data_IF_857062497221
#
_entry.id   IF_857062497221
#
_cell.length_a   1.000
_cell.length_b   1.000
_cell.length_c   1.000
_cell.angle_alpha   90.00
_cell.angle_beta   90.00
_cell.angle_gamma   90.00
#
_symmetry.space_group_name_H-M   'P 1'
#
loop_
_entity.id
_entity.type
_entity.pdbx_description
1 polymer ?
#
# COMPACT_ATOMS: atom_id res chain seq x y z
N UNK A 1 26.23 -10.45 20.21
CA UNK A 1 25.37 -9.24 21.02
C UNK A 1 24.50 -10.12 22.47
N UNK A 2 24.70 -9.46 23.76
CA UNK A 2 23.52 -9.99 24.54
C UNK A 2 22.22 -9.69 24.00
N UNK A 3 20.98 -10.47 24.43
CA UNK A 3 19.85 -10.58 24.40
C UNK A 3 19.60 -9.48 25.04
N UNK A 4 19.37 -7.85 25.12
CA UNK A 4 19.20 -7.03 26.43
C UNK A 4 17.35 -7.11 26.54
N UNK A 5 16.81 -7.98 27.32
CA UNK A 5 15.82 -7.95 27.64
C UNK A 5 15.09 -6.73 28.24
N UNK A 6 14.17 -5.96 27.73
CA UNK A 6 13.90 -4.67 28.31
C UNK A 6 12.73 -4.70 29.45
N UNK A 7 12.08 -5.95 29.67
CA UNK A 7 11.39 -5.95 31.04
C UNK A 7 10.82 -8.04 30.90
N UNK A 8 10.79 -8.62 31.49
CA UNK A 8 10.44 -9.72 32.36
C UNK A 8 8.87 -9.90 32.40
N UNK A 9 7.86 -8.52 31.80
CA UNK A 9 6.94 -9.07 32.56
C UNK A 9 6.05 -8.41 31.00
N UNK A 10 6.55 -9.00 29.66
CA UNK A 10 5.53 -8.71 28.19
C UNK A 10 5.78 -9.99 27.47
N UNK A 11 4.59 -9.67 26.61
CA UNK A 11 5.10 -10.76 25.72
C UNK A 11 6.70 -10.60 24.62
N UNK A 12 6.44 -9.42 24.08
CA UNK A 12 7.48 -8.97 23.74
C UNK A 12 8.16 -7.43 24.11
N UNK A 13 9.14 -7.33 23.36
CA UNK A 13 9.43 -5.95 23.55
C UNK A 13 8.68 -4.79 22.68
N UNK A 14 8.33 -4.75 21.57
CA UNK A 14 7.61 -4.27 21.02
C UNK A 14 6.49 -5.06 20.04
N UNK A 15 5.50 -4.56 20.39
CA UNK A 15 4.00 -5.05 19.61
C UNK A 15 4.02 -3.99 18.16
N UNK A 16 3.93 -4.47 16.49
CA UNK A 16 3.97 -3.81 15.74
C UNK A 16 2.27 -4.55 15.33
N UNK A 17 1.22 -3.43 15.27
CA UNK A 17 0.13 -3.55 14.70
C UNK A 17 -0.08 -3.50 13.08
N UNK A 18 -0.24 -4.54 12.73
CA UNK A 18 -0.45 -4.33 10.63
C UNK A 18 0.86 -4.37 10.55
N UNK A 19 0.84 -5.89 9.50
CA UNK A 19 1.95 -5.93 8.45
C UNK A 19 2.04 -5.64 7.39
N UNK A 20 1.53 -4.24 6.94
CA UNK A 20 1.85 -3.89 5.49
C UNK A 20 3.02 -3.70 5.41
N UNK A 21 3.52 -2.51 4.41
CA UNK A 21 4.93 -2.32 4.40
C UNK A 21 5.51 -1.64 5.51
N UNK A 22 5.07 -0.92 6.34
CA UNK A 22 4.90 0.25 7.36
C UNK A 22 5.92 -0.56 8.37
N UNK A 23 4.35 -1.49 8.64
CA UNK A 23 4.76 -2.20 9.67
C UNK A 23 5.54 -3.45 9.76
N UNK A 24 5.78 -4.46 8.46
CA UNK A 24 6.61 -5.10 7.92
C UNK A 24 8.55 -4.84 8.30
N UNK A 25 8.50 -3.29 7.85
CA UNK A 25 9.24 -2.83 7.77
C UNK A 25 9.84 -2.40 9.07
N UNK A 26 9.33 -1.87 9.95
CA UNK A 26 9.30 -1.09 10.97
C UNK A 26 9.78 -2.33 12.29
N UNK A 27 9.35 -3.73 12.01
CA UNK A 27 9.60 -4.60 12.43
C UNK A 27 10.94 -5.18 11.83
N UNK A 28 10.91 -4.98 10.84
CA UNK A 28 12.91 -5.41 10.67
C UNK A 28 13.47 -4.57 11.59
N UNK A 29 13.35 -4.03 11.24
CA UNK A 29 14.36 -2.86 11.63
C UNK A 29 14.84 -2.85 12.97
N UNK A 30 13.82 -2.97 13.59
CA UNK A 30 13.22 -3.52 15.36
C UNK A 30 14.23 -4.62 15.80
N UNK A 31 13.81 -5.30 14.81
CA UNK A 31 14.73 -7.17 15.59
C UNK A 31 15.94 -7.23 15.17
N UNK A 32 16.42 -6.46 13.77
CA UNK A 32 17.79 -6.10 13.90
C UNK A 32 18.79 -5.55 14.86
N UNK A 33 17.67 -4.41 15.28
CA UNK A 33 18.39 -3.60 16.37
C UNK A 33 18.71 -4.59 17.64
N UNK A 34 17.75 -5.93 17.47
CA UNK A 34 18.00 -6.83 18.85
C UNK A 34 16.90 -7.29 19.73
N UNK A 35 16.07 -6.39 19.82
CA UNK A 35 14.73 -6.78 20.18
C UNK A 35 13.78 -7.29 20.30
N UNK A 36 12.83 -8.18 20.95
CA UNK A 36 12.19 -8.88 20.61
C UNK A 36 10.64 -8.14 20.00
N UNK A 37 9.93 -8.45 18.72
CA UNK A 37 9.17 -8.04 17.74
C UNK A 37 8.16 -8.86 17.32
N UNK A 38 6.69 -8.94 18.47
CA UNK A 38 5.65 -9.30 18.17
C UNK A 38 4.98 -8.51 16.76
N UNK A 39 4.61 -9.11 15.53
CA UNK A 39 3.67 -8.57 14.70
C UNK A 39 2.82 -9.04 14.37
N UNK A 40 1.55 -8.45 14.47
CA UNK A 40 0.11 -8.92 14.65
C UNK A 40 -0.73 -8.61 13.09
N UNK A 41 -1.15 -9.19 12.56
CA UNK A 41 -1.70 -9.16 11.03
C UNK A 41 -2.75 -9.81 11.31
N UNK A 42 -4.15 -9.15 10.66
CA UNK A 42 -5.56 -9.13 10.70
C UNK A 42 -5.73 -10.82 9.76
N UNK A 43 -4.58 -10.62 8.38
CA UNK A 43 -5.25 -10.85 7.02
C UNK A 43 -3.90 -12.41 7.49
N UNK A 44 -4.08 -13.62 6.57
CA UNK A 44 -2.90 -14.70 6.37
C UNK A 44 -2.43 -14.15 5.05
N UNK A 45 -0.94 -14.28 4.81
CA UNK A 45 -0.25 -14.03 3.26
C UNK A 45 -0.32 -15.04 2.66
N UNK A 46 -0.41 -14.90 0.86
CA UNK A 46 -0.58 -13.96 0.30
C UNK A 46 -1.43 -13.19 0.86
N UNK A 47 -1.57 -12.00 0.66
CA UNK A 47 -2.95 -10.62 0.91
C UNK A 47 -3.24 -10.23 -0.07
N UNK A 48 -4.18 -9.55 -0.72
CA UNK A 48 -4.52 -8.72 -1.45
C UNK A 48 -4.73 -7.14 -0.70
N UNK A 49 -3.91 -6.05 -1.29
CA UNK A 49 -4.15 -4.67 -1.23
C UNK A 49 -4.62 -3.53 -2.77
N UNK A 50 -5.59 -2.94 -2.26
CA UNK A 50 -5.75 -1.94 -3.60
C UNK A 50 -4.26 -0.99 -3.57
N UNK A 51 -3.48 -1.15 -4.57
CA UNK A 51 -2.70 0.18 -5.09
C UNK A 51 -1.78 0.23 -5.86
N UNK A 52 -1.59 1.31 -6.45
CA UNK A 52 -0.44 0.64 -7.81
C UNK A 52 0.51 -0.10 -7.50
N UNK A 53 1.31 -0.95 -8.26
CA UNK A 53 2.14 -1.84 -8.06
C UNK A 53 3.34 -0.91 -7.92
N UNK A 54 3.74 0.24 -8.77
CA UNK A 54 5.09 1.40 -9.11
C UNK A 54 5.36 1.09 -7.49
N UNK A 55 6.97 1.84 -7.30
CA UNK A 55 7.77 1.88 -6.51
C UNK A 55 8.82 3.18 -6.79
N UNK A 56 9.21 4.72 -7.28
CA UNK A 56 9.55 5.34 -7.40
C UNK A 56 11.01 4.88 -7.00
N UNK A 57 12.51 5.51 -7.08
CA UNK A 57 13.71 5.41 -6.80
C UNK A 57 13.70 5.55 -5.64
N UNK A 58 12.91 6.38 -4.49
CA UNK A 58 12.73 6.45 -3.38
C UNK A 58 12.24 5.46 -2.56
N UNK A 59 11.62 4.61 -3.08
CA UNK A 59 10.57 3.89 -2.64
C UNK A 59 11.82 2.56 -2.42
N UNK A 60 12.53 2.43 -3.61
CA UNK A 60 13.93 1.12 -4.36
C UNK A 60 14.88 2.01 -2.97
N UNK A 61 15.25 2.54 -3.11
CA UNK A 61 16.33 2.91 -2.17
C UNK A 61 15.84 1.98 -0.63
N UNK A 62 14.93 2.27 -0.02
CA UNK A 62 14.28 1.52 1.02
C UNK A 62 14.95 0.19 1.47
N UNK A 63 13.86 0.13 -0.06
CA UNK A 63 14.46 -1.84 -0.18
C UNK A 63 15.68 -2.37 0.22
N UNK A 64 16.49 -1.67 -1.01
CA UNK A 64 18.13 -2.18 -0.96
C UNK A 64 18.51 -1.88 0.73
N UNK A 65 18.24 -0.71 1.58
CA UNK A 65 18.37 -0.46 2.99
C UNK A 65 18.44 -1.19 3.59
N UNK A 66 16.74 -2.00 3.32
CA UNK A 66 16.69 -3.20 4.34
C UNK A 66 17.25 -4.77 3.68
N UNK A 67 18.22 -4.24 2.97
CA UNK A 67 18.90 -5.76 2.36
C UNK A 67 17.94 -6.36 1.39
N UNK A 68 16.81 -6.08 0.79
CA UNK A 68 15.97 -7.04 -0.51
C UNK A 68 16.50 -6.73 -1.65
N UNK A 69 16.70 -7.63 -2.55
CA UNK A 69 17.65 -7.40 -3.39
C UNK A 69 16.27 -7.21 -4.46
N UNK A 70 16.83 -5.92 -5.14
CA UNK A 70 15.59 -5.35 -6.32
C UNK A 70 16.03 -5.53 -8.00
N UNK A 71 16.68 -6.28 -8.27
CA UNK A 71 17.29 -6.80 -9.46
C UNK A 71 16.35 -7.31 -10.24
N UNK A 72 16.37 -7.51 -11.92
CA UNK A 72 15.49 -8.06 -12.90
C UNK A 72 15.12 -9.57 -12.16
N UNK A 73 16.52 -10.22 -11.99
CA UNK A 73 16.89 -11.87 -11.40
C UNK A 73 16.13 -11.75 -10.37
N UNK A 74 15.86 -11.07 -9.34
CA UNK A 74 15.42 -10.91 -8.55
C UNK A 74 13.37 -11.11 -8.64
N UNK A 75 13.12 -10.88 -9.76
CA UNK A 75 11.72 -10.69 -10.80
C UNK A 75 10.98 -9.43 -10.50
N UNK A 76 11.52 -8.58 -10.52
CA UNK A 76 11.15 -6.84 -10.60
C UNK A 76 11.17 -6.45 -11.73
N UNK A 77 10.12 -5.79 -12.05
CA UNK A 77 10.33 -4.93 -13.27
C UNK A 77 10.77 -4.02 -13.30
N UNK A 78 12.17 -3.23 -13.88
CA UNK A 78 12.40 -2.31 -13.57
C UNK A 78 11.59 -1.09 -14.52
N UNK A 79 11.18 0.23 -13.70
CA UNK A 79 11.07 1.37 -14.66
C UNK A 79 12.37 2.54 -14.67
N UNK A 80 11.78 3.27 -15.88
CA UNK A 80 13.17 4.80 -15.83
C UNK A 80 13.04 5.77 -15.55
N UNK A 81 11.12 5.71 -15.52
CA UNK A 81 10.76 7.06 -15.63
C UNK A 81 8.98 7.40 -15.22
N UNK A 82 8.57 8.83 -15.17
CA UNK A 82 7.10 8.91 -15.29
C UNK A 82 6.88 9.39 -17.11
N UNK A 83 5.66 8.56 -17.60
CA UNK A 83 5.19 8.82 -18.97
C UNK A 83 3.62 9.59 -18.55
N UNK A 84 3.52 10.57 -18.36
CA UNK A 84 2.10 12.10 -18.22
C UNK A 84 1.65 11.96 -19.33
N UNK A 85 0.47 11.85 -19.54
CA UNK A 85 -0.30 12.04 -20.84
C UNK A 85 -1.48 12.87 -20.39
N UNK A 86 -1.74 14.05 -21.21
CA UNK A 86 -2.95 14.77 -20.95
C UNK A 86 -2.99 15.29 -22.21
N UNK A 87 -4.54 15.75 -22.33
CA UNK A 87 -4.81 15.42 -24.02
C UNK A 87 -4.35 15.27 -25.33
N UNK A 88 -3.73 15.77 -26.02
CA UNK A 88 -2.68 15.22 -27.06
C UNK A 88 -0.86 15.14 -26.60
N UNK A 89 -0.95 15.78 -25.91
CA UNK A 89 0.44 15.65 -25.09
C UNK A 89 0.88 14.80 -23.99
N UNK A 90 2.26 13.90 -24.64
CA UNK A 90 2.64 12.68 -24.02
C UNK A 90 3.95 13.44 -23.68
N UNK A 91 4.55 13.49 -22.19
CA UNK A 91 5.98 13.81 -22.02
C UNK A 91 6.23 12.64 -20.92
N UNK A 92 7.39 12.54 -21.33
CA UNK A 92 8.28 11.03 -20.69
C UNK A 92 9.55 11.93 -19.78
N UNK A 93 9.58 11.65 -18.31
CA UNK A 93 10.28 12.31 -17.20
C UNK A 93 11.30 10.87 -16.85
N UNK A 94 12.52 10.69 -17.43
CA UNK A 94 13.05 10.05 -17.25
C UNK A 94 13.53 10.23 -15.63
N UNK A 95 13.69 8.91 -14.52
CA UNK A 95 13.91 9.65 -13.21
C UNK A 95 15.60 9.68 -13.07
N UNK A 96 15.98 11.24 -12.95
CA UNK A 96 17.20 12.05 -12.53
C UNK A 96 18.52 11.22 -12.01
N UNK A 97 19.50 10.81 -12.15
CA UNK A 97 20.80 10.56 -11.80
C UNK A 97 21.30 11.29 -10.24
N UNK A 98 20.41 10.82 -9.04
CA UNK A 98 20.84 11.13 -7.92
C UNK A 98 21.67 10.32 -7.08
N UNK A 99 22.94 10.62 -6.65
CA UNK A 99 23.77 10.17 -5.88
C UNK A 99 22.99 9.33 -4.53
N UNK A 100 21.75 9.78 -3.94
CA UNK A 100 21.27 9.05 -2.87
C UNK A 100 20.20 7.95 -3.73
N UNK A 101 19.67 8.11 -4.81
CA UNK A 101 18.95 7.07 -4.94
C UNK A 101 19.18 6.26 -6.39
N UNK A 102 18.77 5.07 -6.71
CA UNK A 102 18.99 4.41 -7.76
C UNK A 102 18.16 5.34 -8.73
N UNK A 103 18.93 5.21 -9.85
CA UNK A 103 18.05 5.79 -11.04
C UNK A 103 17.02 4.75 -11.93
N UNK A 104 16.26 4.52 -11.69
CA UNK A 104 15.26 3.04 -11.47
C UNK A 104 14.21 3.27 -10.26
N UNK A 105 12.92 2.87 -10.95
CA UNK A 105 12.00 2.62 -9.88
C UNK A 105 11.66 1.04 -10.34
N UNK A 106 10.67 0.32 -9.60
CA UNK A 106 10.49 -1.21 -9.79
C UNK A 106 8.86 -1.17 -9.84
N UNK A 107 8.39 -2.27 -10.55
CA UNK A 107 6.68 -2.80 -10.42
C UNK A 107 7.38 -3.76 -9.42
N UNK A 108 5.77 -4.38 -9.14
CA UNK A 108 6.04 -5.79 -8.45
C UNK A 108 4.23 -5.83 -7.90
N UNK A 109 3.46 -7.04 -8.22
CA UNK A 109 2.38 -7.29 -7.46
C UNK A 109 2.27 -6.88 -6.40
N UNK A 110 1.38 -6.49 -5.90
CA UNK A 110 1.46 -5.55 -4.23
C UNK A 110 1.20 -7.08 -3.24
N UNK A 111 0.40 -8.24 -3.76
CA UNK A 111 0.69 -9.55 -2.91
C UNK A 111 1.56 -10.25 -2.89
N UNK A 112 2.38 -10.47 -3.79
CA UNK A 112 3.93 -11.13 -3.63
C UNK A 112 4.62 -9.55 -2.64
N UNK A 113 4.68 -8.34 -3.40
CA UNK A 113 5.70 -7.72 -2.25
C UNK A 113 5.10 -7.69 -1.31
N UNK A 114 4.36 -7.60 -0.41
CA UNK A 114 3.88 -8.11 0.65
C UNK A 114 4.34 -8.87 1.50
N UNK A 115 4.09 -10.27 0.96
CA UNK A 115 4.52 -11.66 1.37
C UNK A 115 5.76 -11.52 1.32
N UNK A 116 6.77 -11.02 0.43
CA UNK A 116 8.21 -10.81 0.26
C UNK A 116 8.73 -9.65 1.70
N UNK A 117 8.05 -8.60 2.07
CA UNK A 117 8.08 -8.03 3.05
C UNK A 117 8.32 -7.93 4.26
N UNK A 118 7.31 -9.15 4.91
CA UNK A 118 7.24 -9.90 5.88
C UNK A 118 7.88 -10.59 6.43
N UNK A 119 8.28 -11.76 5.52
CA UNK A 119 9.09 -12.82 5.08
C UNK A 119 10.49 -12.56 5.28
N UNK A 120 10.57 -11.86 5.07
CA UNK A 120 11.99 -10.88 5.31
C UNK A 120 12.23 -10.07 6.55
N UNK A 121 11.11 -9.59 7.36
CA UNK A 121 10.66 -9.37 8.43
C UNK A 121 10.92 -10.86 9.54
N UNK A 122 10.66 -11.67 9.32
CA UNK A 122 10.61 -13.30 9.79
C UNK A 122 11.79 -13.21 9.71
N UNK A 123 13.24 -13.53 8.68
CA UNK A 123 14.03 -13.52 8.69
C UNK A 123 15.01 -12.97 9.31
N UNK A 124 14.89 -11.76 10.11
CA UNK A 124 15.21 -10.30 10.65
C UNK A 124 15.22 -11.17 12.45
N UNK A 125 14.43 -11.96 12.36
CA UNK A 125 13.66 -12.75 13.76
C UNK A 125 12.36 -12.36 14.52
N UNK A 126 11.51 -11.69 13.36
CA UNK A 126 10.13 -10.72 13.79
C UNK A 126 9.13 -11.96 14.14
N UNK A 127 8.34 -12.00 14.71
CA UNK A 127 7.46 -13.43 15.62
C UNK A 127 6.22 -12.54 14.61
N UNK A 128 5.79 -13.06 13.63
CA UNK A 128 4.55 -13.16 12.78
C UNK A 128 3.67 -13.89 13.50
N UNK A 129 2.05 -13.11 13.36
CA UNK A 129 0.97 -13.79 14.12
C UNK A 129 0.03 -12.97 12.74
N UNK A 130 -0.63 -14.26 12.36
CA UNK A 130 -1.19 -14.01 11.31
C UNK A 130 -2.44 -14.10 11.93
N UNK A 131 -4.06 -13.72 11.19
CA UNK A 131 -5.49 -13.78 11.38
C UNK A 131 -5.58 -13.43 13.38
N UNK A 132 -5.06 -12.41 13.25
CA UNK A 132 -4.55 -11.51 14.83
C UNK A 132 -5.20 -10.16 14.41
N UNK A 133 -6.78 -9.71 14.99
CA UNK A 133 -7.18 -8.52 14.32
C UNK A 133 -7.54 -7.88 15.49
N UNK A 134 -6.53 -6.74 16.00
CA UNK A 134 -6.13 -5.72 17.23
C UNK A 134 -7.56 -5.02 17.04
N UNK A 135 -8.42 -4.79 18.16
CA UNK A 135 -9.61 -3.80 18.46
C UNK A 135 -9.42 -2.87 19.17
N UNK A 136 -8.41 -2.76 20.03
CA UNK A 136 -8.07 -2.25 20.90
C UNK A 136 -6.75 -1.88 21.81
N UNK A 137 -6.16 -0.53 22.35
CA UNK A 137 -4.79 -0.41 23.07
C UNK A 137 -5.35 -0.96 24.45
N UNK A 138 -4.30 -1.61 25.45
CA UNK A 138 -4.63 -1.60 26.72
C UNK A 138 -3.75 -0.74 27.21
N UNK A 139 -4.50 0.22 28.02
CA UNK A 139 -3.36 1.25 29.23
C UNK A 139 -3.40 0.53 30.80
N UNK A 140 -2.37 1.46 31.01
CA UNK A 140 -2.41 1.20 32.81
C UNK A 140 -2.98 1.91 32.93
N UNK A 141 -3.85 1.16 34.43
CA UNK A 141 -5.07 2.31 34.67
C UNK A 141 -4.14 3.29 35.62
N UNK A 142 -3.25 3.10 35.99
CA UNK A 142 -2.14 4.05 37.03
C UNK A 142 -1.65 5.14 36.27
N UNK A 143 -1.07 5.10 35.31
CA UNK A 143 -0.32 5.55 34.17
C UNK A 143 -0.89 6.43 33.00
N UNK A 144 -1.35 5.67 32.51
CA UNK A 144 -2.58 6.09 31.59
C UNK A 144 -1.52 5.28 30.22
N UNK A 145 -0.46 4.91 30.48
CA UNK A 145 0.37 4.29 29.55
C UNK A 145 -0.13 3.26 28.89
N UNK A 146 -0.01 3.07 27.31
CA UNK A 146 -0.32 1.69 26.86
C UNK A 146 0.69 0.89 26.71
N UNK A 147 0.16 0.01 27.41
CA UNK A 147 0.57 -1.75 28.00
C UNK A 147 0.64 -2.49 27.23
N UNK A 148 -0.24 -2.74 25.72
CA UNK A 148 -0.47 -3.40 24.79
C UNK A 148 -1.71 -3.62 24.26
N UNK A 149 -2.19 -4.04 23.67
CA UNK A 149 -3.49 -4.71 22.70
C UNK A 149 -4.15 -6.20 22.94
N UNK A 150 -5.14 -5.73 22.76
CA UNK A 150 -6.41 -6.34 22.82
C UNK A 150 -7.38 -6.65 21.37
N UNK A 151 -8.09 -7.76 21.20
CA UNK A 151 -8.67 -8.44 20.09
C UNK A 151 -9.22 -9.49 19.80
N UNK A 152 -9.01 -10.22 18.64
CA UNK A 152 -9.29 -11.34 18.49
C UNK A 152 -8.40 -12.23 17.12
N UNK A 153 -7.90 -13.42 18.07
CA UNK A 153 -7.14 -14.39 17.18
C UNK A 153 -7.73 -15.35 16.61
N UNK A 154 -7.15 -15.92 15.84
CA UNK A 154 -7.99 -17.01 14.76
C UNK A 154 -9.09 -17.36 14.16
N UNK A 155 -9.62 -18.43 13.63
CA UNK A 155 -10.44 -18.75 12.52
C UNK A 155 -11.89 -18.22 13.67
N UNK A 156 -11.69 -18.76 14.53
CA UNK A 156 -12.86 -18.84 15.56
C UNK A 156 -13.21 -17.30 16.61
N UNK A 157 -12.29 -16.49 15.71
CA UNK A 157 -12.22 -14.89 16.81
C UNK A 157 -11.98 -14.92 17.92
N UNK A 158 -11.02 -16.14 18.72
CA UNK A 158 -11.02 -16.30 20.53
C UNK A 158 -10.29 -14.93 20.52
N UNK A 159 -11.21 -14.24 22.06
CA UNK A 159 -9.98 -13.16 22.32
C UNK A 159 -8.84 -13.32 22.50
N UNK A 160 -7.72 -12.64 22.06
CA UNK A 160 -6.75 -12.42 22.30
C UNK A 160 -6.04 -10.48 23.36
N UNK A 161 -4.71 -11.37 24.20
CA UNK A 161 -4.16 -9.59 24.83
C UNK A 161 -2.50 -10.19 24.75
N UNK A 162 -2.23 -8.94 23.81
CA UNK A 162 -0.37 -8.98 24.22
C UNK A 162 0.24 -7.99 24.63
N UNK A 163 0.95 -8.00 25.76
CA UNK A 163 1.85 -6.91 26.48
C UNK A 163 2.83 -6.78 26.10
N UNK A 164 3.47 -5.21 25.98
CA UNK A 164 4.51 -5.01 25.49
C UNK A 164 4.79 -3.42 26.30
N UNK A 165 6.21 -3.24 26.11
CA UNK A 165 6.08 -1.88 26.74
C UNK A 165 6.11 -0.45 25.43
N UNK A 166 6.13 -1.08 24.22
CA UNK A 166 5.89 0.02 23.09
C UNK A 166 4.69 -0.78 22.34
N UNK A 167 3.98 0.08 21.43
CA UNK A 167 3.29 -0.40 20.91
C UNK A 167 3.25 0.53 19.45
N UNK A 168 2.92 0.02 18.11
CA UNK A 168 3.46 1.06 16.82
C UNK A 168 1.99 0.13 16.31
N UNK A 169 1.65 1.49 15.80
CA UNK A 169 0.27 1.46 15.17
C UNK A 169 0.59 1.48 13.77
N UNK A 170 0.51 0.49 13.06
CA UNK A 170 0.65 0.12 11.73
C UNK A 170 -0.37 -0.38 10.95
N UNK A 171 -1.59 -0.02 10.90
CA UNK A 171 -2.59 -0.75 10.80
C UNK A 171 -3.37 -0.05 9.59
N UNK A 172 -2.73 1.08 9.09
CA UNK A 172 -2.79 1.66 7.81
C UNK A 172 -4.39 2.46 7.82
N UNK A 173 -5.45 2.67 6.60
CA UNK A 173 -6.19 3.04 6.43
C UNK A 173 -7.55 3.12 7.72
N UNK A 174 -7.39 1.99 8.15
CA UNK A 174 -8.55 1.83 9.04
C UNK A 174 -8.64 2.33 10.76
N UNK A 175 -7.28 2.23 10.63
CA UNK A 175 -6.43 3.48 12.21
C UNK A 175 -7.11 2.45 13.39
N UNK A 176 -7.37 1.63 14.11
CA UNK A 176 -8.57 1.04 14.71
C UNK A 176 -7.65 1.23 16.33
N UNK A 177 -6.76 1.09 16.35
CA UNK A 177 -5.79 1.63 17.38
C UNK A 177 -5.88 2.20 17.89
N UNK A 178 -5.93 3.72 16.72
CA UNK A 178 -5.79 5.20 16.79
C UNK A 178 -6.97 5.77 17.57
N UNK A 179 -8.38 4.69 16.77
CA UNK A 179 -9.47 5.11 16.99
C UNK A 179 -9.61 4.33 18.40
N UNK A 180 -9.27 3.48 19.25
CA UNK A 180 -10.16 3.18 20.01
C UNK A 180 -9.06 4.20 21.47
N UNK A 181 -7.96 4.70 21.24
CA UNK A 181 -7.79 5.98 21.96
C UNK A 181 -8.39 7.11 21.97
N UNK A 182 -9.57 7.30 21.26
CA UNK A 182 -10.04 8.68 21.09
C UNK A 182 -9.41 9.63 19.91
N UNK A 183 -8.60 8.81 19.06
CA UNK A 183 -7.45 9.95 18.04
C UNK A 183 -8.66 9.65 16.60
N UNK A 184 -9.37 10.59 16.38
CA UNK A 184 -10.64 10.80 15.52
C UNK A 184 -9.53 10.57 14.01
N UNK A 185 -10.38 10.61 13.52
CA UNK A 185 -9.90 10.59 11.71
C UNK A 185 -10.21 12.10 11.32
N UNK A 186 -9.28 12.91 11.06
CA UNK A 186 -9.30 14.37 10.22
C UNK A 186 -10.40 14.26 9.61
N UNK A 187 -11.32 14.78 9.31
CA UNK A 187 -12.17 15.69 8.59
C UNK A 187 -11.72 16.74 7.01
N UNK A 188 -10.86 17.15 7.76
CA UNK A 188 -10.37 18.57 6.67
C UNK A 188 -8.84 18.10 6.57
N UNK A 189 -8.93 16.65 6.21
CA UNK A 189 -7.72 16.02 5.30
C UNK A 189 -8.55 15.18 4.15
N UNK A 190 -7.83 15.68 2.93
CA UNK A 190 -8.67 14.88 1.38
C UNK A 190 -8.15 13.72 1.44
N UNK A 191 -9.23 12.63 1.15
CA UNK A 191 -9.53 11.76 0.65
C UNK A 191 -9.52 11.48 -0.92
N UNK A 192 -9.16 10.24 -0.57
CA UNK A 192 -8.94 9.93 -2.42
C UNK A 192 -10.06 8.40 -2.36
N UNK A 193 -10.28 8.13 -3.24
CA UNK A 193 -10.61 6.96 -4.08
C UNK A 193 -9.73 6.11 -5.37
N UNK A 194 -8.81 4.78 -5.05
CA UNK A 194 -8.59 4.49 -5.90
C UNK A 194 -9.57 3.08 -6.05
N UNK A 195 -9.78 2.59 -7.85
CA UNK A 195 -9.99 1.21 -8.19
C UNK A 195 -9.11 0.89 -9.23
N UNK A 196 -8.82 0.31 -9.10
CA UNK A 196 -7.71 -1.00 -10.12
C UNK A 196 -8.32 -2.44 -10.86
N UNK A 197 -7.33 -2.66 -11.78
CA UNK A 197 -7.79 -4.22 -12.19
C UNK A 197 -6.45 -4.44 -13.15
N UNK A 198 -6.09 -5.87 -12.87
CA UNK A 198 -5.16 -6.63 -13.63
C UNK A 198 -5.57 -6.50 -15.41
N UNK A 199 -4.63 -6.54 -16.59
CA UNK A 199 -5.25 -6.82 -17.81
C UNK A 199 -4.17 -7.12 -18.31
N UNK A 200 -4.41 -8.99 -18.95
CA UNK A 200 -3.61 -9.32 -19.80
C UNK A 200 -3.01 -7.93 -20.86
N UNK A 201 -1.87 -7.77 -21.59
CA UNK A 201 -1.65 -7.15 -22.35
C UNK A 201 -0.42 -6.69 -23.07
N UNK A 202 -0.06 -6.69 -24.36
CA UNK A 202 1.31 -6.21 -24.71
C UNK A 202 2.02 -5.53 -23.93
N UNK A 203 1.39 -4.50 -23.17
CA UNK A 203 2.36 -3.44 -22.75
C UNK A 203 2.70 -3.78 -21.27
N UNK A 204 2.58 -5.34 -20.87
CA UNK A 204 3.59 -5.93 -19.74
C UNK A 204 4.75 -5.36 -19.66
N UNK A 205 5.91 -4.79 -20.38
CA UNK A 205 7.02 -4.72 -20.53
C UNK A 205 6.98 -3.24 -20.23
N UNK A 206 6.07 -2.80 -20.29
CA UNK A 206 6.10 -1.06 -20.26
C UNK A 206 7.33 -0.27 -19.42
N UNK A 207 8.21 0.42 -19.45
CA UNK A 207 9.35 0.36 -18.76
C UNK A 207 8.99 2.14 -17.97
N UNK A 208 7.57 2.60 -18.36
CA UNK A 208 7.41 3.95 -17.42
C UNK A 208 6.38 3.28 -16.79
N UNK A 209 5.94 4.51 -15.64
CA UNK A 209 5.45 4.19 -14.98
C UNK A 209 4.26 5.94 -15.61
N UNK A 210 3.10 5.32 -16.43
CA UNK A 210 2.37 5.92 -17.16
C UNK A 210 0.97 6.62 -15.99
N UNK A 211 0.85 7.53 -16.23
CA UNK A 211 -0.46 8.04 -15.70
C UNK A 211 -1.15 9.21 -16.51
N UNK A 212 -2.36 9.30 -16.51
CA UNK A 212 -3.23 10.32 -17.49
C UNK A 212 -3.86 11.18 -16.47
N UNK A 213 -3.82 12.27 -16.59
CA UNK A 213 -4.05 13.28 -15.79
C UNK A 213 -5.24 13.75 -16.04
N UNK A 214 -6.01 13.34 -17.29
CA UNK A 214 -7.17 13.95 -17.81
C UNK A 214 -8.41 12.37 -17.76
N UNK A 215 -9.14 12.45 -16.98
CA UNK A 215 -10.33 11.57 -16.80
C UNK A 215 -11.68 12.05 -16.71
N UNK A 216 -12.61 12.03 -17.96
CA UNK A 216 -13.63 12.32 -18.36
C UNK A 216 -14.71 11.68 -17.82
N UNK A 217 -15.59 12.13 -16.50
CA UNK A 217 -16.96 11.42 -16.48
C UNK A 217 -17.91 11.43 -17.53
N UNK A 218 -18.51 10.62 -18.38
CA UNK A 218 -19.02 10.01 -19.83
C UNK A 218 -19.78 9.38 -19.06
N UNK A 219 -20.02 8.90 -17.34
CA UNK A 219 -21.20 7.62 -17.09
C UNK A 219 -22.54 8.08 -16.81
N UNK A 220 -22.66 9.43 -16.64
CA UNK A 220 -23.91 9.65 -15.71
C UNK A 220 -25.11 10.28 -17.47
N UNK A 221 -24.85 10.02 -18.43
CA UNK A 221 -25.46 10.61 -19.71
C UNK A 221 -25.84 12.08 -19.76
N UNK A 222 -25.01 12.67 -18.78
CA UNK A 222 -25.09 14.62 -18.76
C UNK A 222 -23.25 14.66 -20.15
N UNK A 223 -22.82 15.91 -20.29
CA UNK A 223 -22.08 16.57 -20.84
C UNK A 223 -20.78 15.70 -19.69
N UNK A 224 -19.68 15.37 -20.84
CA UNK A 224 -18.36 14.93 -20.37
C UNK A 224 -17.77 15.62 -19.29
N UNK A 225 -17.15 15.66 -18.07
CA UNK A 225 -17.19 16.45 -16.66
C UNK A 225 -15.71 15.56 -16.26
N UNK A 226 -14.51 16.87 -16.50
CA UNK A 226 -13.59 16.35 -16.26
C UNK A 226 -13.31 16.29 -14.28
N UNK A 227 -12.79 14.97 -14.09
CA UNK A 227 -12.49 14.81 -12.63
C UNK A 227 -10.94 15.29 -12.10
N UNK A 228 -10.98 16.16 -11.02
CA UNK A 228 -9.85 15.86 -10.20
C UNK A 228 -9.60 14.59 -9.87
N UNK A 229 -8.08 14.07 -10.49
CA UNK A 229 -7.77 12.65 -10.44
C UNK A 229 -6.83 12.13 -11.41
N UNK A 230 -6.41 11.09 -11.48
CA UNK A 230 -5.69 10.49 -12.69
C UNK A 230 -5.91 8.94 -13.29
N UNK A 231 -5.79 8.82 -14.20
CA UNK A 231 -5.61 6.86 -14.58
C UNK A 231 -4.15 6.63 -14.23
N UNK A 232 -3.79 5.99 -14.19
CA UNK A 232 -2.64 4.62 -14.18
C UNK A 232 -2.48 3.61 -14.81
N UNK A 233 -1.28 3.66 -15.58
CA UNK A 233 -1.46 1.94 -16.63
C UNK A 233 0.56 1.70 -16.09
N UNK A 234 0.33 0.39 -15.67
CA UNK A 234 2.26 0.17 -14.83
C UNK A 234 2.10 -1.08 -15.48
N UNK A 235 3.11 -1.56 -16.42
CA UNK A 235 3.57 -3.09 -16.86
C UNK A 235 4.18 -3.43 -15.56
N UNK A 236 3.72 -5.11 -15.04
CA UNK A 236 3.88 -5.88 -14.70
C UNK A 236 5.13 -6.69 -15.11
N UNK A 237 5.49 -7.22 -15.95
CA UNK A 237 6.54 -8.06 -16.45
C UNK A 237 6.32 -9.71 -16.70
N UNK A 238 5.01 -9.33 -16.53
CA UNK A 238 4.39 -11.16 -16.03
C UNK A 238 3.07 -11.66 -17.44
N UNK A 239 2.81 -11.04 -18.76
CA UNK A 239 1.83 -10.90 -19.31
C UNK A 239 0.96 -9.67 -18.75
N UNK A 240 0.47 -9.40 -17.85
CA UNK A 240 -0.10 -8.40 -17.05
C UNK A 240 0.11 -7.16 -17.17
N UNK A 241 -0.87 -5.84 -16.97
CA UNK A 241 -0.31 -4.46 -16.83
C UNK A 241 -1.46 -4.20 -15.42
N UNK A 242 -1.42 -3.19 -14.48
CA UNK A 242 -2.17 -2.83 -13.53
C UNK A 242 -2.23 -2.13 -13.85
N UNK A 243 -3.60 -1.59 -14.14
CA UNK A 243 -4.55 -0.25 -14.48
C UNK A 243 -5.22 0.02 -13.62
N UNK A 244 -5.83 1.49 -12.98
CA UNK A 244 -6.88 1.94 -12.29
C UNK A 244 -6.95 3.56 -12.60
N UNK A 245 -7.45 4.41 -11.74
CA UNK A 245 -7.95 5.74 -12.01
C UNK A 245 -8.04 5.91 -10.05
N UNK A 246 -7.69 7.18 -10.05
CA UNK A 246 -8.52 7.45 -8.41
C UNK A 246 -8.78 8.96 -8.67
N UNK A 247 -9.73 9.10 -7.70
CA UNK A 247 -10.31 10.81 -7.73
C UNK A 247 -10.27 11.46 -6.32
N UNK A 248 -10.14 12.54 -5.82
CA UNK A 248 -9.82 12.91 -5.07
C UNK A 248 -11.42 13.62 -4.43
N UNK A 249 -11.18 13.87 -2.92
CA UNK A 249 -12.60 13.92 -2.22
C UNK A 249 -13.28 15.12 -2.24
N UNK A 250 -12.12 16.31 -2.96
CA UNK A 250 -12.81 17.41 -3.28
C UNK A 250 -13.19 17.84 -4.25
N UNK A 251 -13.54 16.80 -5.23
CA UNK A 251 -14.51 16.74 -6.65
C UNK A 251 -15.89 16.51 -5.88
N UNK A 252 -16.94 17.56 -6.27
CA UNK A 252 -18.85 16.91 -5.95
C UNK A 252 -18.82 16.17 -6.77
N UNK A 253 -17.83 15.16 -7.39
CA UNK A 253 -18.69 13.69 -7.81
C UNK A 253 -18.16 13.01 -6.90
N UNK A 254 -17.15 13.00 -6.05
CA UNK A 254 -16.66 12.33 -4.64
C UNK A 254 -17.85 11.15 -4.42
N UNK A 255 -17.84 10.03 -4.21
CA UNK A 255 -19.05 9.15 -3.31
C UNK A 255 -20.80 9.03 -4.50
N UNK A 256 -20.75 9.86 -5.39
CA UNK A 256 -21.59 10.04 -6.41
C UNK A 256 -21.57 9.20 -7.51
N UNK A 257 -20.27 9.09 -8.11
CA UNK A 257 -19.88 8.33 -9.60
C UNK A 257 -19.33 7.11 -9.21
N UNK A 258 -19.49 6.04 -10.06
CA UNK A 258 -20.00 4.62 -9.87
C UNK A 258 -18.22 4.60 -10.91
N UNK A 259 -17.48 4.27 -9.85
CA UNK A 259 -16.20 4.33 -9.96
C UNK A 259 -15.53 3.27 -11.36
N UNK A 260 -16.51 2.12 -11.00
CA UNK A 260 -16.16 0.54 -11.72
C UNK A 260 -16.56 1.22 -13.19
N UNK A 261 -17.66 1.56 -13.30
CA UNK A 261 -18.01 2.22 -14.97
C UNK A 261 -17.18 3.23 -15.25
N UNK A 262 -17.09 3.78 -14.81
CA UNK A 262 -15.89 5.01 -14.77
C UNK A 262 -14.27 4.12 -15.44
N UNK A 263 -13.84 3.12 -14.46
CA UNK A 263 -12.82 2.69 -14.82
C UNK A 263 -12.78 1.90 -16.50
N UNK A 264 -13.75 1.53 -16.79
CA UNK A 264 -14.33 0.86 -17.70
C UNK A 264 -14.77 1.84 -18.85
N UNK A 265 -15.14 2.52 -18.92
CA UNK A 265 -15.02 3.85 -19.93
C UNK A 265 -13.89 4.58 -20.31
N UNK A 266 -13.42 4.81 -19.74
CA UNK A 266 -12.12 5.64 -19.82
C UNK A 266 -10.88 4.40 -20.52
N UNK A 267 -11.35 2.99 -19.97
CA UNK A 267 -10.31 2.12 -21.24
C UNK A 267 -10.81 1.77 -22.56
N UNK A 268 -12.25 1.77 -22.30
CA UNK A 268 -13.05 1.52 -24.07
C UNK A 268 -12.47 3.08 -24.59
N UNK A 269 -11.86 3.86 -23.85
CA UNK A 269 -11.16 5.16 -25.27
C UNK A 269 -9.57 4.73 -25.47
N UNK A 270 -9.30 3.64 -25.13
CA UNK A 270 -8.06 3.82 -24.89
C UNK A 270 -7.40 2.98 -26.48
N UNK A 271 -6.15 2.98 -27.02
CA UNK A 271 -6.09 2.08 -28.37
C UNK A 271 -6.90 0.43 -27.88
N UNK A 272 -7.22 -0.01 -28.99
CA UNK A 272 -7.77 -1.49 -28.91
C UNK A 272 -6.67 -2.49 -28.63
N UNK A 273 -5.28 -2.19 -29.34
CA UNK A 273 -4.15 -3.51 -29.11
C UNK A 273 -3.71 -3.24 -28.41
N UNK A 274 -3.94 -2.33 -27.10
CA UNK A 274 -3.52 -2.51 -25.89
C UNK A 274 -3.90 -3.58 -25.02
N UNK A 275 -5.41 -4.16 -25.17
CA UNK A 275 -6.11 -5.30 -24.97
C UNK A 275 -6.62 -4.87 -23.74
N UNK A 276 -6.68 -3.58 -23.19
CA UNK A 276 -7.66 -3.10 -21.89
C UNK A 276 -9.15 -3.33 -22.12
N UNK A 277 -9.48 -4.51 -22.37
CA UNK A 277 -10.99 -5.04 -22.72
C UNK A 277 -11.43 -6.01 -21.62
N UNK A 278 -12.63 -6.22 -21.09
CA UNK A 278 -13.41 -7.17 -20.64
C UNK A 278 -12.73 -8.41 -20.27
N UNK A 279 -12.71 -8.67 -22.02
CA UNK A 279 -12.08 -10.43 -22.03
C UNK A 279 -10.46 -10.40 -22.27
N UNK A 280 -9.73 -9.22 -21.55
CA UNK A 280 -8.48 -9.66 -21.00
C UNK A 280 -8.51 -9.39 -19.48
N UNK A 281 -9.40 -9.20 -18.89
CA UNK A 281 -9.18 -8.84 -17.52
C UNK A 281 -9.07 -10.34 -16.81
N UNK A 282 -8.05 -10.15 -15.86
CA UNK A 282 -7.38 -11.28 -15.00
C UNK A 282 -7.87 -11.18 -13.74
N UNK A 283 -8.88 -10.22 -13.54
CA UNK A 283 -9.82 -10.37 -11.81
C UNK A 283 -10.98 -9.49 -11.28
N UNK A 284 -11.22 -9.31 -10.93
CA UNK A 284 -12.57 -8.11 -10.65
C UNK A 284 -11.77 -6.40 -10.21
N UNK A 285 -12.73 -5.76 -10.44
CA UNK A 285 -11.95 -4.18 -10.35
C UNK A 285 -12.33 -4.59 -8.41
N UNK A 286 -11.35 -4.08 -8.03
CA UNK A 286 -10.89 -3.35 -6.96
C UNK A 286 -10.97 -2.33 -6.15
N UNK A 287 -11.64 -1.69 -5.15
CA UNK A 287 -11.37 -0.43 -5.20
C UNK A 287 -10.83 -0.18 -3.54
N UNK A 288 -10.25 0.70 -2.72
CA UNK A 288 -9.95 1.35 -1.78
C UNK A 288 -9.44 3.20 -1.46
N UNK A 289 -10.30 3.37 -0.29
CA UNK A 289 -9.92 4.38 0.27
C UNK A 289 -8.69 5.05 0.01
N UNK A 290 -7.89 5.73 -0.25
CA UNK A 290 -6.80 6.58 0.05
C UNK A 290 -6.56 8.02 0.70
N UNK A 291 -5.86 8.09 2.05
CA UNK A 291 -5.72 8.96 2.99
C UNK A 291 -4.53 9.96 1.93
N UNK A 292 -4.86 11.02 1.43
CA UNK A 292 -3.96 12.03 0.86
C UNK A 292 -3.74 13.08 2.04
N UNK A 293 -2.20 13.31 1.98
CA UNK A 293 -1.74 13.92 3.36
C UNK A 293 -0.40 14.60 2.39
N UNK A 294 -0.85 15.69 1.99
CA UNK A 294 0.27 16.58 1.54
C UNK A 294 0.59 17.61 3.13
N UNK A 295 1.96 18.01 3.16
CA UNK A 295 2.30 18.41 4.43
C UNK A 295 2.06 18.07 5.61
N UNK A 296 2.18 16.99 5.80
CA UNK A 296 2.10 16.72 7.63
C UNK A 296 3.14 16.95 7.87
N UNK A 297 3.19 17.21 9.23
CA UNK A 297 4.61 16.89 10.26
C UNK A 297 4.50 15.34 10.43
N UNK A 298 5.54 14.90 10.04
CA UNK A 298 6.14 13.78 10.33
C UNK A 298 5.66 12.68 11.53
N UNK A 299 5.05 13.92 12.54
CA UNK A 299 4.78 13.80 13.95
C UNK A 299 3.58 14.44 14.55
#
# INVERSE_FOLDING_TARGET
>A
MAKRALSSDGDADVIVVGAGPAGATAAAYLARAGLDVLLLEKSTFPREKVCGDGLTPRGVKQLIDLGIDTSIEAGWLHNRGLRVVGGSVTIELPWPDLASFPPYGVVRPRMDFYEMLVRHAEQAGVRLQERNTVTEAIADARTGRIVGVKGKQGPDKQPMEYRAPLTLACDGVSARLALSLGIDKREDRPMGVGVRRYYTTPRTNDDFLESHVEIWDSTTGQEPRLLPGYGWIFGMGDGTSNVGLGILSTSSAYGKTDYRALLRAWLDGTPQEWGFREGNATGKILGAALPMSFNRTPH
#
